data_IF_515863791521
#
_entry.id   IF_515863791521
#
_cell.length_a   1.000
_cell.length_b   1.000
_cell.length_c   1.000
_cell.angle_alpha   90.00
_cell.angle_beta   90.00
_cell.angle_gamma   90.00
#
_symmetry.space_group_name_H-M   'P 1'
#
loop_
_entity.id
_entity.type
_entity.pdbx_description
1 polymer ?
#
# COMPACT_ATOMS: atom_id res chain seq x y z
N UNK A 1 30.19 43.35 -17.13
CA UNK A 1 30.29 42.14 -18.55
C UNK A 1 31.38 41.71 -17.68
N UNK A 2 31.69 40.08 -17.94
CA UNK A 2 32.16 38.69 -17.95
C UNK A 2 31.61 37.70 -17.68
N UNK A 3 31.42 37.05 -18.18
CA UNK A 3 30.35 35.53 -18.48
C UNK A 3 31.96 34.60 -18.23
N UNK A 4 31.56 34.04 -17.48
CA UNK A 4 32.72 32.55 -17.38
C UNK A 4 32.26 30.80 -16.90
N UNK A 5 31.40 30.24 -18.06
CA UNK A 5 31.80 29.18 -18.40
C UNK A 5 31.08 27.95 -17.43
N UNK A 6 30.11 27.55 -17.00
CA UNK A 6 29.45 26.25 -17.05
C UNK A 6 30.56 25.16 -16.70
N UNK A 7 30.18 24.70 -15.70
CA UNK A 7 30.97 23.05 -15.75
C UNK A 7 29.88 21.98 -15.79
N UNK A 8 29.01 21.17 -16.14
CA UNK A 8 28.16 20.34 -16.11
C UNK A 8 29.16 19.25 -15.50
N UNK A 9 29.29 18.71 -14.13
CA UNK A 9 29.98 17.61 -13.75
C UNK A 9 28.34 16.52 -14.44
N UNK A 10 28.98 15.80 -15.64
CA UNK A 10 28.23 14.40 -15.52
C UNK A 10 28.92 13.52 -14.77
N UNK A 11 28.35 12.89 -13.75
CA UNK A 11 29.00 11.59 -12.81
C UNK A 11 28.26 10.09 -13.83
N UNK A 12 29.40 9.37 -14.15
CA UNK A 12 29.01 8.45 -15.17
C UNK A 12 28.37 7.40 -14.05
N UNK A 13 27.44 6.70 -15.44
CA UNK A 13 26.92 5.41 -15.28
C UNK A 13 27.76 4.16 -15.73
N UNK A 14 28.38 3.38 -14.36
CA UNK A 14 28.71 2.27 -14.04
C UNK A 14 27.58 1.50 -13.80
N UNK A 15 27.31 0.20 -14.60
CA UNK A 15 26.73 -0.77 -14.42
C UNK A 15 27.36 -2.02 -13.56
N UNK A 16 26.89 -3.04 -12.98
CA UNK A 16 26.94 -4.17 -13.05
C UNK A 16 25.89 -5.05 -13.42
N UNK A 17 25.92 -5.70 -14.14
CA UNK A 17 25.09 -7.06 -14.80
C UNK A 17 26.02 -8.32 -13.68
N UNK A 18 25.08 -8.75 -13.03
CA UNK A 18 25.01 -9.85 -12.87
C UNK A 18 23.61 -10.98 -13.00
N UNK A 19 24.78 -11.82 -14.13
CA UNK A 19 23.63 -13.11 -14.31
C UNK A 19 24.07 -14.19 -13.36
N UNK A 20 23.11 -14.66 -13.05
CA UNK A 20 22.91 -15.62 -12.22
C UNK A 20 21.69 -16.74 -12.86
N UNK A 21 22.05 -17.37 -13.74
CA UNK A 21 21.43 -19.14 -13.98
C UNK A 21 22.04 -19.88 -13.41
N UNK A 22 20.46 -20.74 -12.59
CA UNK A 22 20.40 -21.94 -11.57
C UNK A 22 19.34 -22.68 -12.26
N UNK A 23 19.95 -23.66 -12.15
CA UNK A 23 19.09 -24.83 -13.20
C UNK A 23 17.93 -25.42 -12.60
N UNK A 24 16.86 -26.10 -13.32
CA UNK A 24 15.71 -26.43 -12.89
C UNK A 24 15.85 -28.18 -12.45
N UNK A 25 15.12 -28.04 -11.43
CA UNK A 25 15.11 -29.85 -10.33
C UNK A 25 13.76 -30.17 -11.18
N UNK A 26 12.88 -30.71 -12.16
CA UNK A 26 11.97 -31.26 -12.34
C UNK A 26 11.38 -32.40 -11.17
N UNK A 27 10.92 -32.33 -10.18
CA UNK A 27 10.19 -33.32 -9.39
C UNK A 27 8.71 -33.53 -9.80
N UNK A 28 8.37 -34.70 -10.81
CA UNK A 28 7.17 -35.19 -10.97
C UNK A 28 6.59 -35.74 -10.05
N UNK A 29 6.00 -34.93 -9.02
CA UNK A 29 4.67 -35.64 -8.48
C UNK A 29 3.40 -35.12 -8.66
N UNK A 30 2.36 -35.93 -8.78
CA UNK A 30 1.13 -36.14 -9.47
C UNK A 30 0.36 -35.39 -8.19
N UNK A 31 -0.29 -33.95 -8.63
CA UNK A 31 -1.28 -33.57 -7.67
C UNK A 31 -2.49 -33.50 -8.50
N UNK A 32 -3.38 -34.00 -8.26
CA UNK A 32 -4.59 -33.88 -8.96
C UNK A 32 -5.21 -32.37 -8.81
N UNK A 33 -5.77 -31.66 -9.86
CA UNK A 33 -6.63 -30.19 -9.74
C UNK A 33 -8.00 -30.29 -9.55
N UNK A 34 -7.90 -30.38 -7.82
CA UNK A 34 -9.12 -30.82 -7.30
C UNK A 34 -10.36 -29.09 -7.86
N UNK A 35 -11.00 -29.29 -8.75
CA UNK A 35 -12.11 -28.31 -8.97
C UNK A 35 -12.64 -28.23 -7.35
N UNK A 36 -12.54 -26.98 -7.07
CA UNK A 36 -13.41 -26.54 -5.64
C UNK A 36 -15.28 -26.07 -6.07
N UNK A 37 -15.34 -27.50 -6.46
CA UNK A 37 -17.24 -27.70 -6.13
C UNK A 37 -17.40 -27.88 -5.01
N UNK A 38 -18.21 -26.93 -4.09
CA UNK A 38 -18.86 -27.46 -2.91
C UNK A 38 -19.64 -28.84 -3.22
N UNK A 39 -18.87 -29.55 -2.60
CA UNK A 39 -19.82 -31.07 -2.14
C UNK A 39 -19.13 -31.63 -0.68
N UNK A 40 -20.24 -31.47 -0.03
CA UNK A 40 -19.77 -32.52 1.26
C UNK A 40 -19.60 -33.83 0.66
N UNK A 41 -19.00 -35.07 1.58
CA UNK A 41 -18.74 -36.08 1.67
C UNK A 41 -17.87 -36.66 3.11
N UNK A 42 -19.05 -37.56 4.02
CA UNK A 42 -17.90 -38.21 4.72
C UNK A 42 -16.94 -39.42 4.24
N UNK A 43 -15.98 -39.49 5.15
CA UNK A 43 -15.03 -40.77 4.93
C UNK A 43 -14.07 -41.05 5.98
N UNK A 44 -14.08 -42.06 6.36
CA UNK A 44 -13.61 -42.35 8.13
C UNK A 44 -12.10 -42.57 8.06
N UNK A 45 -10.96 -42.48 9.42
CA UNK A 45 -10.59 -42.81 10.49
C UNK A 45 -9.00 -42.86 9.85
N UNK A 46 -8.33 -42.31 10.25
CA UNK A 46 -7.14 -42.30 10.65
C UNK A 46 -6.53 -41.40 12.25
N UNK A 47 -6.31 -41.87 13.67
CA UNK A 47 -6.50 -41.17 14.54
C UNK A 47 -4.71 -40.37 14.85
N UNK A 48 -5.09 -39.27 14.26
CA UNK A 48 -4.22 -38.05 14.79
C UNK A 48 -5.32 -37.42 15.97
N UNK A 49 -4.20 -37.30 17.27
CA UNK A 49 -5.00 -36.37 18.05
C UNK A 49 -5.17 -35.20 17.88
N UNK A 50 -6.90 -34.77 17.42
CA UNK A 50 -7.13 -33.37 17.04
C UNK A 50 -6.80 -32.19 18.59
N UNK A 51 -5.99 -31.49 17.68
CA UNK A 51 -5.91 -30.34 19.10
C UNK A 51 -7.29 -29.55 19.02
N UNK A 52 -7.52 -29.70 20.15
CA UNK A 52 -9.00 -28.74 20.47
C UNK A 52 -8.74 -27.59 19.82
N UNK A 53 -9.55 -27.24 18.62
CA UNK A 53 -10.29 -26.62 17.91
C UNK A 53 -10.45 -25.05 18.80
N UNK A 54 -9.13 -24.16 18.95
CA UNK A 54 -9.50 -23.17 20.07
C UNK A 54 -10.76 -22.30 19.72
N UNK A 55 -11.41 -21.72 20.80
CA UNK A 55 -12.94 -20.70 20.41
C UNK A 55 -12.22 -19.86 19.73
N UNK A 56 -12.53 -19.16 18.33
CA UNK A 56 -12.40 -18.25 17.57
C UNK A 56 -13.93 -17.18 17.59
N UNK A 57 -13.65 -15.96 17.84
CA UNK A 57 -14.36 -14.94 17.87
C UNK A 57 -14.85 -14.92 16.38
N UNK A 58 -15.68 -14.76 15.55
CA UNK A 58 -16.22 -14.61 14.11
C UNK A 58 -15.80 -13.35 14.36
N UNK A 59 -15.22 -13.38 12.91
CA UNK A 59 -14.72 -11.59 12.27
C UNK A 59 -16.76 -11.34 11.92
N UNK A 60 -17.04 -10.43 12.15
CA UNK A 60 -18.13 -9.68 11.62
C UNK A 60 -17.48 -8.48 10.79
N UNK A 61 -17.42 -8.30 9.35
CA UNK A 61 -16.93 -7.17 8.50
C UNK A 61 -17.78 -6.16 8.93
N UNK A 62 -17.76 -5.44 9.25
CA UNK A 62 -18.58 -4.06 9.45
C UNK A 62 -19.13 -3.35 8.23
N UNK A 63 -19.99 -2.78 8.02
CA UNK A 63 -20.26 -1.91 6.99
C UNK A 63 -19.25 -1.32 6.15
N UNK A 64 -18.69 -1.01 4.54
CA UNK A 64 -18.08 -0.36 4.40
C UNK A 64 -18.87 1.13 4.24
N UNK A 65 -17.96 2.37 4.44
CA UNK A 65 -18.30 3.82 4.03
C UNK A 65 -18.26 4.31 2.53
N UNK A 66 -19.44 4.87 2.56
CA UNK A 66 -19.06 5.70 1.02
C UNK A 66 -18.56 5.86 1.01
N UNK A 67 -17.68 5.87 0.22
CA UNK A 67 -16.28 6.63 -0.50
C UNK A 67 -16.87 7.77 -1.49
N UNK A 68 -16.76 8.77 -0.53
CA UNK A 68 -16.68 10.05 -1.22
C UNK A 68 -15.59 11.16 -1.48
N UNK A 69 -15.81 11.17 -2.80
CA UNK A 69 -14.39 12.18 -3.63
C UNK A 69 -14.38 13.65 -3.45
N UNK A 70 -13.72 14.13 -2.37
CA UNK A 70 -13.98 15.43 -2.89
C UNK A 70 -12.49 16.26 -2.85
N UNK A 71 -13.08 17.73 -3.57
CA UNK A 71 -11.56 18.63 -4.33
C UNK A 71 -10.65 17.54 -4.92
N UNK A 72 -9.21 17.42 -5.43
CA UNK A 72 -8.61 17.37 -6.42
C UNK A 72 -8.01 15.65 -5.44
N UNK A 73 -8.59 14.55 -6.19
CA UNK A 73 -8.25 13.47 -6.28
C UNK A 73 -7.20 12.65 -7.83
N UNK A 74 -6.20 12.15 -7.57
CA UNK A 74 -5.73 12.34 -8.67
C UNK A 74 -6.24 11.11 -9.50
N UNK A 75 -6.29 11.54 -10.53
CA UNK A 75 -6.95 10.52 -11.87
C UNK A 75 -6.72 9.08 -11.35
N UNK A 76 -5.47 8.87 -11.21
CA UNK A 76 -5.11 7.31 -11.44
C UNK A 76 -4.56 7.02 -9.89
N UNK A 77 -5.39 7.26 -9.25
CA UNK A 77 -4.41 6.85 -7.50
C UNK A 77 -5.47 5.48 -7.34
N UNK A 78 -4.70 5.03 -6.69
CA UNK A 78 -4.93 3.47 -6.32
C UNK A 78 -4.31 3.46 -4.83
N UNK A 79 -5.01 2.94 -3.83
CA UNK A 79 -4.66 2.58 -2.28
C UNK A 79 -3.38 1.84 -2.48
N UNK A 80 -2.19 1.90 -1.70
CA UNK A 80 -1.52 1.20 -1.88
C UNK A 80 -0.22 1.00 -2.92
N UNK A 81 -0.36 2.69 -3.82
CA UNK A 81 0.57 2.59 -4.31
C UNK A 81 1.47 3.88 -4.14
N UNK A 82 2.63 3.98 -4.59
CA UNK A 82 3.54 5.37 -4.04
C UNK A 82 4.71 4.69 -3.07
N UNK A 83 5.33 5.78 -2.63
CA UNK A 83 6.57 5.38 -1.77
C UNK A 83 6.63 6.14 -0.42
N UNK A 84 6.23 4.99 0.91
CA UNK A 84 6.05 5.49 2.18
C UNK A 84 7.16 6.63 2.20
N UNK A 85 7.07 7.77 2.88
CA UNK A 85 7.94 8.68 3.76
C UNK A 85 7.98 9.21 4.45
N UNK A 86 9.04 9.57 5.55
CA UNK A 86 9.11 9.92 7.02
C UNK A 86 10.27 10.86 6.93
N UNK A 87 10.07 11.66 8.30
CA UNK A 87 10.64 13.21 8.33
C UNK A 87 9.98 14.18 7.96
N UNK A 88 10.52 15.12 7.36
CA UNK A 88 9.98 16.71 8.25
C UNK A 88 9.13 16.94 6.87
N UNK A 89 8.94 16.44 5.67
CA UNK A 89 7.84 16.04 5.17
C UNK A 89 6.62 15.92 5.07
N UNK A 90 6.97 14.40 5.22
CA UNK A 90 6.24 13.33 6.24
C UNK A 90 4.91 14.23 7.35
N UNK A 91 6.34 14.92 8.13
CA UNK A 91 5.24 15.79 9.28
C UNK A 91 4.52 16.59 9.11
N UNK A 92 4.90 17.57 8.03
CA UNK A 92 3.89 18.56 7.31
C UNK A 92 3.28 18.09 6.53
N UNK A 93 2.78 17.05 5.76
CA UNK A 93 1.75 16.55 5.01
C UNK A 93 0.94 15.87 5.91
N UNK A 94 1.54 15.19 7.24
CA UNK A 94 0.15 14.60 8.25
C UNK A 94 -0.42 15.94 8.96
N UNK A 95 -0.02 17.29 9.22
CA UNK A 95 -0.21 17.93 10.03
C UNK A 95 -1.59 18.99 8.88
N UNK A 96 -0.76 18.97 8.18
CA UNK A 96 -1.65 19.89 7.18
C UNK A 96 -3.23 18.92 6.69
N UNK A 97 -3.06 17.53 6.60
CA UNK A 97 -4.10 16.67 6.48
C UNK A 97 -5.26 16.69 8.03
N UNK A 98 -4.37 16.13 9.10
CA UNK A 98 -4.78 16.60 10.19
C UNK A 98 -5.86 18.17 10.73
N UNK A 99 -5.24 18.96 9.82
CA UNK A 99 -6.03 20.72 9.96
C UNK A 99 -6.94 20.87 9.16
N UNK A 100 -7.26 19.70 7.91
CA UNK A 100 -8.38 20.16 7.24
C UNK A 100 -9.31 18.73 7.81
N UNK A 101 -8.70 17.47 7.88
CA UNK A 101 -9.54 16.44 8.60
C UNK A 101 -9.46 15.94 10.12
N UNK A 102 -10.01 16.71 10.92
CA UNK A 102 -10.07 16.15 12.19
C UNK A 102 -10.46 15.20 13.15
N UNK A 103 -9.69 14.45 14.38
CA UNK A 103 -10.57 12.96 14.81
C UNK A 103 -9.51 11.73 14.17
N UNK A 104 -8.90 11.84 12.61
CA UNK A 104 -8.42 10.71 12.31
C UNK A 104 -6.81 10.26 12.77
N UNK A 105 -6.47 9.16 13.00
CA UNK A 105 -5.03 8.69 13.26
C UNK A 105 -4.55 8.60 11.63
N UNK A 106 -3.22 9.15 11.34
CA UNK A 106 -2.13 8.93 10.84
C UNK A 106 -1.83 7.41 10.65
N UNK A 107 -1.59 6.99 9.82
CA UNK A 107 -0.79 5.42 9.79
C UNK A 107 0.81 5.49 9.19
N UNK A 108 0.56 6.06 8.04
CA UNK A 108 0.93 6.67 6.74
C UNK A 108 1.13 7.70 5.87
N UNK A 109 2.26 8.42 5.47
CA UNK A 109 2.54 9.31 4.40
C UNK A 109 2.99 8.61 3.21
N UNK A 110 2.24 8.65 2.21
CA UNK A 110 2.69 8.33 0.55
C UNK A 110 3.17 9.52 0.47
N UNK A 111 4.69 9.09 -0.73
CA UNK A 111 4.51 10.31 -2.08
C UNK A 111 4.35 9.50 -2.68
N UNK A 112 3.43 10.77 -4.36
CA UNK A 112 2.70 9.98 -5.14
C UNK A 112 3.67 10.30 -6.36
N UNK A 113 3.60 9.60 -7.63
CA UNK A 113 4.61 9.75 -8.78
C UNK A 113 4.42 11.16 -9.50
N UNK A 114 3.68 11.93 -8.68
CA UNK A 114 2.80 13.62 -9.16
C UNK A 114 4.09 14.23 -8.10
N UNK A 115 5.00 13.92 -6.96
CA UNK A 115 5.39 14.43 -5.93
C UNK A 115 4.43 14.98 -5.35
N UNK A 116 2.79 15.17 -4.85
CA UNK A 116 2.27 15.02 -3.57
C UNK A 116 2.47 14.09 -2.85
N UNK A 117 1.61 14.57 -1.75
CA UNK A 117 1.42 13.30 -0.44
C UNK A 117 -0.26 12.94 -0.53
N UNK A 118 -0.21 11.40 -0.42
CA UNK A 118 -0.97 10.56 0.16
C UNK A 118 -1.01 10.57 1.23
N UNK A 119 -2.16 11.07 2.73
CA UNK A 119 -1.75 10.73 3.86
C UNK A 119 -3.19 9.51 4.32
N UNK A 120 -2.84 8.56 4.59
CA UNK A 120 -3.93 7.43 5.00
C UNK A 120 -4.17 7.58 6.50
N UNK A 121 -5.45 8.10 6.70
CA UNK A 121 -6.07 8.67 8.00
C UNK A 121 -7.09 6.87 8.15
N UNK A 122 -6.90 6.41 9.64
CA UNK A 122 -7.46 5.68 10.13
C UNK A 122 -8.54 5.74 11.21
N UNK A 123 -9.18 4.89 11.78
CA UNK A 123 -10.34 5.29 12.90
C UNK A 123 -10.93 6.48 12.80
N UNK A 124 -11.49 6.81 11.29
CA UNK A 124 -12.25 7.52 10.28
C UNK A 124 -13.28 6.84 9.95
N UNK A 125 -14.50 6.91 9.61
CA UNK A 125 -14.98 6.68 8.74
C UNK A 125 -14.51 6.91 7.40
N UNK A 126 -14.69 8.32 7.17
CA UNK A 126 -14.19 8.93 6.34
C UNK A 126 -13.26 10.41 6.49
N UNK A 127 -12.48 10.92 5.67
CA UNK A 127 -11.58 10.44 4.37
C UNK A 127 -10.58 9.31 5.23
N UNK A 128 -10.26 8.37 4.26
CA UNK A 128 -9.09 7.42 4.53
C UNK A 128 -8.08 8.22 3.62
N UNK A 129 -7.85 8.76 2.84
CA UNK A 129 -6.74 9.33 2.15
C UNK A 129 -6.76 10.83 1.82
N UNK A 130 -5.90 11.76 2.21
CA UNK A 130 -6.34 13.01 2.05
C UNK A 130 -5.06 13.28 1.02
N UNK A 131 -5.35 14.04 0.32
CA UNK A 131 -4.17 14.54 -0.43
C UNK A 131 -3.66 15.89 -0.20
N UNK A 132 -2.27 15.70 -0.44
CA UNK A 132 -1.49 16.99 0.17
C UNK A 132 -0.86 17.99 -0.90
N UNK A 133 -0.27 18.68 -1.53
CA UNK A 133 0.36 19.18 -2.33
C UNK A 133 1.67 19.79 -2.05
N UNK A 134 2.60 19.82 -3.08
CA UNK A 134 4.03 20.22 -2.51
C UNK A 134 4.27 21.08 -1.74
N UNK A 135 3.54 22.43 -1.29
CA UNK A 135 3.21 23.55 -0.85
C UNK A 135 3.14 23.23 0.74
N UNK A 136 2.49 21.82 0.98
CA UNK A 136 1.73 21.63 2.37
C UNK A 136 0.08 21.96 2.28
N UNK A 137 -0.34 21.92 1.54
CA UNK A 137 -1.76 22.09 1.82
C UNK A 137 -3.16 20.93 0.97
N UNK A 138 -3.95 20.72 1.79
CA UNK A 138 -4.88 19.83 1.68
C UNK A 138 -5.99 20.21 0.58
N UNK A 139 -5.81 19.41 -0.87
CA UNK A 139 -6.23 19.93 -1.95
C UNK A 139 -7.48 18.56 -2.30
N UNK A 140 -7.47 17.49 -1.62
CA UNK A 140 -8.74 16.86 -1.70
C UNK A 140 -8.42 15.61 -0.73
N UNK A 141 -9.63 14.99 -0.65
CA UNK A 141 -9.74 13.44 0.13
C UNK A 141 -10.75 12.46 -0.69
N UNK A 142 -10.57 11.40 0.13
CA UNK A 142 -11.62 10.13 -0.30
C UNK A 142 -11.53 9.11 0.74
#
# INVERSE_FOLDING_TARGET
>A
MTLKHTILSRRKLTASIAAGVAAIALATGGYAIANSGSSTSAGSSSGANAATAGKVIPFHRGQPSPATKVGQVPANFSPGTGTIVTGTAANKAKAAALAAYPGGTVNRVVLLSNGEYNVHMIGVNWPHHVFVNTSFKAVGAE
#
